data_IF_088046765585
#
_entry.id   IF_088046765585
#
_cell.length_a   1.000
_cell.length_b   1.000
_cell.length_c   1.000
_cell.angle_alpha   90.00
_cell.angle_beta   90.00
_cell.angle_gamma   90.00
#
_symmetry.space_group_name_H-M   'P 1'
#
loop_
_entity.id
_entity.type
_entity.pdbx_description
1 polymer ?
#
# COMPACT_ATOMS: atom_id res chain seq x y z
N UNK A 1 -22.49 3.08 0.10
CA UNK A 1 -22.53 1.74 1.29
C UNK A 1 -21.42 0.86 0.58
N UNK A 2 -20.56 0.64 0.89
CA UNK A 2 -19.51 0.01 0.52
C UNK A 2 -19.32 -1.54 1.34
N UNK A 3 -19.73 -2.72 0.29
CA UNK A 3 -20.40 -3.35 1.10
C UNK A 3 -19.22 -4.52 0.50
N UNK A 4 -18.80 -5.67 2.08
CA UNK A 4 -17.64 -6.66 1.89
C UNK A 4 -18.08 -7.58 0.15
N UNK A 5 -16.87 -7.89 -0.29
CA UNK A 5 -16.40 -8.70 -1.18
C UNK A 5 -16.92 -10.00 -0.30
N UNK A 6 -17.76 -10.98 -1.78
CA UNK A 6 -17.52 -12.62 -1.22
C UNK A 6 -16.20 -12.81 -1.77
N UNK A 7 -15.89 -13.85 -0.83
CA UNK A 7 -14.53 -14.77 -1.45
C UNK A 7 -14.27 -14.99 -2.81
N UNK A 8 -15.10 -15.15 -3.72
CA UNK A 8 -15.41 -15.67 -5.00
C UNK A 8 -15.37 -14.44 -5.71
N UNK A 9 -15.99 -12.85 -5.54
CA UNK A 9 -15.77 -11.62 -6.25
C UNK A 9 -14.22 -10.98 -5.44
N UNK A 10 -13.79 -11.53 -3.78
CA UNK A 10 -12.22 -10.94 -3.32
C UNK A 10 -11.20 -11.91 -4.54
N UNK A 11 -11.26 -13.21 -4.64
CA UNK A 11 -10.51 -13.97 -5.66
C UNK A 11 -10.51 -13.43 -6.93
N UNK A 12 -11.17 -13.52 -7.67
CA UNK A 12 -11.66 -12.40 -9.01
C UNK A 12 -11.08 -11.17 -8.88
N UNK A 13 -11.25 -10.42 -8.06
CA UNK A 13 -10.61 -8.87 -8.00
C UNK A 13 -8.68 -9.65 -7.55
N UNK A 14 -8.57 -10.30 -7.01
CA UNK A 14 -6.70 -10.81 -6.96
C UNK A 14 -6.42 -11.18 -8.39
N UNK A 15 -6.87 -11.66 -9.15
CA UNK A 15 -7.10 -12.21 -10.04
C UNK A 15 -6.37 -11.13 -11.34
N UNK A 16 -7.37 -10.38 -11.26
CA UNK A 16 -7.13 -9.04 -11.94
C UNK A 16 -6.25 -8.28 -11.98
N UNK A 17 -6.02 -7.90 -10.45
CA UNK A 17 -4.41 -7.32 -10.01
C UNK A 17 -2.94 -7.96 -10.49
N UNK A 18 -3.35 -9.42 -10.40
CA UNK A 18 -2.10 -10.34 -11.21
C UNK A 18 -2.14 -10.25 -12.45
N UNK A 19 -3.65 -9.93 -13.41
CA UNK A 19 -3.08 -9.86 -14.78
C UNK A 19 -2.64 -8.14 -14.93
N UNK A 20 -3.22 -7.80 -15.00
CA UNK A 20 -3.13 -6.08 -14.76
C UNK A 20 -1.10 -5.74 -14.65
N UNK A 21 -0.75 -6.66 -13.70
CA UNK A 21 0.51 -6.78 -13.29
C UNK A 21 1.84 -7.94 -14.31
N UNK A 22 0.62 -8.27 -15.10
CA UNK A 22 1.47 -9.28 -16.12
C UNK A 22 1.94 -10.35 -15.91
N UNK A 23 1.78 -10.98 -14.63
CA UNK A 23 2.42 -11.71 -13.49
C UNK A 23 1.80 -13.12 -13.43
N UNK A 24 2.58 -13.66 -13.87
CA UNK A 24 1.94 -15.65 -13.70
C UNK A 24 1.81 -15.66 -12.01
N UNK A 25 0.85 -16.87 -11.92
CA UNK A 25 0.61 -17.55 -10.87
C UNK A 25 1.67 -18.37 -9.83
N UNK A 26 2.67 -18.83 -10.78
CA UNK A 26 4.09 -19.19 -10.43
C UNK A 26 4.74 -17.94 -9.86
N UNK A 27 4.72 -16.90 -10.58
CA UNK A 27 6.27 -15.92 -10.15
C UNK A 27 5.23 -15.00 -8.72
N UNK A 28 3.86 -14.85 -8.72
CA UNK A 28 3.18 -14.23 -7.61
C UNK A 28 3.68 -15.54 -6.29
N UNK A 29 3.60 -16.37 -6.50
CA UNK A 29 3.80 -17.74 -5.85
C UNK A 29 5.05 -17.55 -5.30
N UNK A 30 6.15 -17.82 -5.84
CA UNK A 30 7.38 -17.32 -5.90
C UNK A 30 7.61 -16.30 -4.76
N UNK A 31 7.24 -15.09 -5.41
CA UNK A 31 7.55 -13.42 -4.92
C UNK A 31 6.86 -13.79 -3.21
N UNK A 32 5.99 -14.25 -3.03
CA UNK A 32 5.23 -14.31 -1.60
C UNK A 32 5.64 -15.42 -0.77
N UNK A 33 6.20 -16.39 -0.87
CA UNK A 33 6.89 -17.35 -0.50
C UNK A 33 5.75 -18.69 -0.31
N UNK A 34 4.66 -18.94 -1.21
CA UNK A 34 4.08 -19.74 -1.10
C UNK A 34 4.62 -21.02 -1.99
N UNK A 35 4.42 -22.36 -1.60
CA UNK A 35 4.98 -23.76 -1.72
C UNK A 35 4.21 -23.92 -2.62
N UNK A 36 3.56 -23.31 -3.31
CA UNK A 36 2.66 -23.58 -4.47
C UNK A 36 1.66 -22.88 -5.44
N UNK A 37 1.49 -22.38 -6.62
CA UNK A 37 0.90 -21.99 -7.53
C UNK A 37 -0.42 -22.33 -7.18
N UNK A 38 -1.00 -23.49 -7.42
CA UNK A 38 -2.21 -23.91 -7.01
C UNK A 38 -3.04 -23.45 -5.72
N UNK A 39 -2.33 -23.38 -4.54
CA UNK A 39 -2.89 -22.39 -3.24
C UNK A 39 -3.34 -20.90 -3.92
N UNK A 40 -2.56 -20.32 -4.68
CA UNK A 40 -3.08 -18.89 -5.42
C UNK A 40 -4.18 -18.96 -5.93
N UNK A 41 -4.38 -20.33 -7.29
CA UNK A 41 -5.59 -20.36 -7.57
C UNK A 41 -6.70 -20.44 -6.64
N UNK A 42 -6.64 -21.83 -5.51
CA UNK A 42 -7.78 -21.48 -4.84
C UNK A 42 -8.19 -20.15 -3.95
N UNK A 43 -6.82 -19.49 -4.02
CA UNK A 43 -8.17 -18.07 -3.25
C UNK A 43 -8.42 -17.30 -4.32
N UNK A 44 -7.68 -17.16 -6.07
CA UNK A 44 -8.39 -16.69 -6.79
C UNK A 44 -9.43 -17.01 -6.91
N UNK A 45 -9.84 -17.77 -7.12
CA UNK A 45 -11.27 -18.76 -7.80
C UNK A 45 -12.39 -18.59 -6.38
N UNK A 46 -11.67 -18.08 -5.31
CA UNK A 46 -12.58 -18.11 -4.02
C UNK A 46 -12.61 -19.37 -2.66
N UNK A 47 -12.17 -20.54 -3.07
CA UNK A 47 -11.96 -21.87 -2.77
C UNK A 47 -11.71 -21.78 -1.33
N UNK A 48 -10.80 -20.74 -1.02
CA UNK A 48 -10.19 -20.50 0.23
C UNK A 48 -10.69 -19.02 0.41
N UNK A 49 -11.18 -18.64 1.36
CA UNK A 49 -11.02 -17.28 2.11
C UNK A 49 -10.01 -16.29 2.15
N UNK A 50 -9.61 -15.13 1.35
CA UNK A 50 -8.50 -14.16 0.75
C UNK A 50 -8.21 -13.54 2.15
N UNK A 51 -9.27 -13.36 2.65
CA UNK A 51 -8.96 -12.36 3.75
C UNK A 51 -8.43 -13.14 5.18
N UNK A 52 -8.60 -14.13 5.27
CA UNK A 52 -8.02 -15.41 6.32
C UNK A 52 -6.80 -15.84 5.78
N UNK A 53 -6.01 -15.50 4.79
CA UNK A 53 -4.81 -15.92 4.32
C UNK A 53 -3.82 -15.08 5.21
N UNK A 54 -2.62 -16.12 6.02
CA UNK A 54 -1.91 -15.26 6.46
C UNK A 54 -0.74 -14.79 5.15
N UNK A 55 -1.11 -15.06 3.65
CA UNK A 55 -0.31 -14.37 2.50
C UNK A 55 -1.30 -13.31 1.94
N UNK A 56 -2.06 -13.27 2.61
CA UNK A 56 -3.31 -11.76 2.48
C UNK A 56 -2.22 -10.14 2.24
N UNK A 57 -1.89 -9.36 3.46
CA UNK A 57 -1.18 -8.48 3.47
C UNK A 57 0.35 -8.71 2.44
N UNK A 58 1.25 -9.62 2.37
CA UNK A 58 2.37 -9.88 1.21
C UNK A 58 1.91 -9.91 -0.33
N UNK A 59 1.00 -10.75 -0.42
CA UNK A 59 -0.38 -10.69 -2.14
C UNK A 59 -0.78 -8.56 -2.11
N UNK A 60 -1.09 -8.39 -1.19
CA UNK A 60 -2.01 -6.80 -0.77
C UNK A 60 -0.84 -5.63 -1.69
N UNK A 61 0.58 -6.19 -0.95
CA UNK A 61 1.65 -5.53 -1.19
C UNK A 61 2.34 -5.75 -2.53
N UNK A 62 2.29 -6.78 -2.90
CA UNK A 62 2.83 -7.27 -4.54
C UNK A 62 2.03 -6.62 -5.62
N UNK A 63 0.61 -6.70 -5.53
CA UNK A 63 -0.51 -6.44 -6.65
C UNK A 63 -1.09 -5.20 -6.26
N UNK A 64 -0.28 -4.26 -5.25
CA UNK A 64 -0.44 -2.67 -5.54
C UNK A 64 -2.27 -2.51 -5.25
N UNK A 65 -2.72 -3.54 -4.10
CA UNK A 65 -4.54 -3.63 -4.04
C UNK A 65 -4.54 -2.12 -2.88
N UNK A 66 -4.83 -1.31 -3.43
CA UNK A 66 -5.56 -0.21 -2.61
C UNK A 66 -5.98 -0.18 -1.57
N UNK A 67 -6.31 0.59 -0.49
CA UNK A 67 -6.95 0.99 0.60
C UNK A 67 -8.71 0.12 0.59
N UNK A 68 -9.37 0.71 -0.36
CA UNK A 68 -9.74 0.20 -1.28
C UNK A 68 -10.56 -0.94 -1.10
N UNK A 69 -9.56 -1.59 -1.68
CA UNK A 69 -9.75 -2.70 -2.15
C UNK A 69 -9.24 -4.00 -1.11
N UNK A 70 -8.47 -3.50 -0.12
CA UNK A 70 -7.96 -4.41 0.99
C UNK A 70 -9.42 -4.41 2.09
N UNK A 71 -10.19 -2.99 1.87
CA UNK A 71 -11.07 -2.96 2.85
C UNK A 71 -12.38 -3.47 2.44
N UNK A 72 -12.49 -3.91 1.32
CA UNK A 72 -13.63 -4.33 0.50
C UNK A 72 -13.34 -6.12 0.84
N UNK A 73 -12.27 -6.70 0.65
CA UNK A 73 -12.04 -8.10 0.76
C UNK A 73 -11.98 -8.16 2.08
N UNK A 74 -11.30 -7.38 3.24
CA UNK A 74 -10.96 -7.80 4.45
C UNK A 74 -11.77 -6.57 5.72
N UNK A 75 -13.05 -6.41 5.56
CA UNK A 75 -13.29 -5.11 6.03
C UNK A 75 -12.60 -4.88 7.74
N UNK A 76 -12.49 -6.10 8.35
CA UNK A 76 -11.97 -6.23 9.81
C UNK A 76 -10.39 -5.13 9.64
N UNK A 77 -9.82 -5.19 8.78
CA UNK A 77 -8.29 -4.59 8.11
C UNK A 77 -8.46 -2.64 7.97
N UNK A 78 -9.88 -2.67 7.87
CA UNK A 78 -10.25 -1.15 7.66
C UNK A 78 -10.29 -0.41 9.03
N UNK A 79 -11.08 -1.60 10.05
CA UNK A 79 -10.94 -1.13 11.36
C UNK A 79 -9.93 -1.18 12.06
N UNK A 80 -8.50 -1.16 12.02
CA UNK A 80 -7.35 -1.35 11.91
C UNK A 80 -6.43 -0.74 11.66
N UNK A 81 -6.77 0.53 10.52
CA UNK A 81 -6.02 1.70 10.22
C UNK A 81 -5.01 1.19 9.25
N UNK A 82 -5.06 0.19 8.55
CA UNK A 82 -3.78 -0.26 7.61
C UNK A 82 -4.32 0.17 6.00
N UNK A 83 -5.20 1.48 6.10
CA UNK A 83 -4.89 2.56 4.67
C UNK A 83 -3.68 2.55 4.07
N UNK A 84 -3.20 2.23 3.08
CA UNK A 84 -1.98 3.04 2.64
C UNK A 84 -1.94 4.92 3.43
N UNK A 85 -0.54 4.46 3.54
CA UNK A 85 -0.94 5.84 4.05
C UNK A 85 -1.04 7.09 3.98
N UNK A 86 -2.58 7.60 4.24
CA UNK A 86 -3.36 8.37 3.87
C UNK A 86 -2.34 10.06 4.15
N UNK A 87 -1.35 10.28 3.56
CA UNK A 87 -0.73 11.24 3.66
C UNK A 87 -1.43 11.77 5.36
N UNK A 88 -0.14 12.17 6.53
CA UNK A 88 -0.07 12.60 7.30
C UNK A 88 -0.72 14.11 7.19
N UNK A 89 -1.73 14.28 7.60
CA UNK A 89 -2.48 16.13 7.84
C UNK A 89 -1.22 17.11 7.56
N UNK A 90 -0.72 16.73 8.86
CA UNK A 90 0.82 17.50 9.16
C UNK A 90 1.36 17.87 7.36
N UNK A 91 1.47 16.41 7.26
CA UNK A 91 2.38 16.43 6.17
C UNK A 91 2.09 16.96 5.04
N UNK A 92 0.35 16.90 4.67
CA UNK A 92 -0.49 17.28 3.25
C UNK A 92 -0.68 19.51 3.81
N UNK A 93 -0.17 19.97 5.20
CA UNK A 93 -0.23 20.95 5.35
C UNK A 93 1.23 21.51 4.86
N UNK A 94 1.98 20.82 5.42
CA UNK A 94 3.98 21.10 4.34
C UNK A 94 3.77 20.87 3.10
N UNK A 95 2.64 20.33 2.52
CA UNK A 95 2.90 20.23 1.12
C UNK A 95 2.49 21.73 0.77
N UNK A 96 1.21 21.84 0.81
CA UNK A 96 0.26 23.06 0.53
C UNK A 96 1.11 24.42 0.98
N UNK A 97 1.61 24.33 1.99
CA UNK A 97 2.38 25.96 3.07
C UNK A 97 4.01 26.02 1.93
N UNK A 98 4.81 25.07 1.93
CA UNK A 98 6.05 24.90 0.96
C UNK A 98 6.80 24.50 -0.22
N UNK A 99 5.11 23.73 -0.69
CA UNK A 99 5.36 23.27 -2.20
C UNK A 99 5.81 24.05 -3.31
N UNK A 100 5.44 25.14 -3.14
CA UNK A 100 6.26 26.68 -4.13
C UNK A 100 7.74 26.88 -3.69
N UNK A 101 8.11 26.32 -2.95
CA UNK A 101 9.44 26.48 -2.33
C UNK A 101 10.25 25.78 -2.32
N UNK A 102 9.35 24.29 -2.40
CA UNK A 102 10.44 22.94 -2.62
C UNK A 102 9.34 22.16 -3.40
N UNK A 103 9.44 22.54 -5.51
CA UNK A 103 8.46 21.63 -5.91
C UNK A 103 8.42 20.06 -5.75
N UNK A 104 9.56 19.54 -5.22
CA UNK A 104 9.58 17.69 -5.21
C UNK A 104 9.28 17.60 -3.72
N UNK A 105 8.29 18.49 -2.91
CA UNK A 105 7.41 18.23 -2.24
C UNK A 105 5.96 18.32 -2.55
N UNK A 106 5.83 18.44 -3.63
CA UNK A 106 4.32 17.89 -5.22
C UNK A 106 4.63 16.88 -5.74
N UNK A 107 5.85 16.12 -5.20
CA UNK A 107 6.09 14.52 -6.87
C UNK A 107 5.35 13.70 -5.71
N UNK A 108 4.48 12.81 -6.16
CA UNK A 108 4.00 11.90 -5.23
C UNK A 108 5.16 10.54 -5.17
N UNK A 109 6.21 10.57 -5.78
CA UNK A 109 6.92 9.78 -5.09
C UNK A 109 7.89 9.68 -3.94
N UNK A 110 8.06 11.28 -3.53
CA UNK A 110 8.59 12.07 -2.35
C UNK A 110 7.45 11.87 -1.09
N UNK A 111 6.07 12.13 -1.41
CA UNK A 111 4.96 12.17 -0.95
C UNK A 111 4.68 11.10 0.01
N UNK A 112 4.93 9.98 -1.27
CA UNK A 112 4.99 8.25 -0.81
C UNK A 112 5.77 7.65 -0.28
N UNK A 113 7.30 8.74 0.07
CA UNK A 113 8.30 8.57 0.93
C UNK A 113 8.05 8.57 1.82
N UNK A 114 8.10 9.93 2.44
CA UNK A 114 7.43 10.85 2.90
C UNK A 114 6.67 10.32 3.82
N UNK A 115 5.39 10.15 3.37
CA UNK A 115 4.25 8.86 4.15
C UNK A 115 4.22 7.83 4.08
N UNK A 116 5.17 6.83 3.95
CA UNK A 116 5.96 5.59 4.28
C UNK A 116 6.49 5.34 5.42
N UNK A 117 7.10 6.76 5.91
CA UNK A 117 8.41 6.53 7.25
C UNK A 117 7.83 6.65 8.31
N UNK A 118 8.26 5.45 9.14
CA UNK A 118 8.20 4.78 10.32
C UNK A 118 9.05 5.37 11.58
N UNK A 119 8.19 6.00 12.67
CA UNK A 119 9.21 7.26 13.12
C UNK A 119 8.91 5.87 14.97
N UNK A 120 9.79 5.90 15.32
CA UNK A 120 9.28 5.33 16.86
C UNK A 120 9.77 5.99 18.40
N UNK A 121 8.16 6.44 18.57
CA UNK A 121 8.25 7.04 19.64
C UNK A 121 7.91 8.84 19.76
N UNK A 122 6.76 8.70 18.61
CA UNK A 122 6.40 10.69 17.75
C UNK A 122 7.03 10.87 16.79
N UNK A 123 6.28 10.71 15.11
CA UNK A 123 6.72 11.49 14.59
C UNK A 123 6.72 12.42 14.31
N UNK A 124 6.79 13.06 13.15
CA UNK A 124 6.69 14.70 12.27
C UNK A 124 5.08 15.07 12.76
N UNK A 125 4.88 15.91 13.77
CA UNK A 125 3.59 16.05 14.24
C UNK A 125 3.15 17.62 13.24
N UNK A 126 3.88 18.53 12.87
CA UNK A 126 3.97 20.16 12.60
C UNK A 126 4.49 19.73 10.84
N UNK A 127 3.30 20.89 10.14
CA UNK A 127 4.55 20.74 8.97
C UNK A 127 5.82 21.25 8.88
N UNK A 128 6.32 21.74 9.74
CA UNK A 128 8.03 22.34 9.75
C UNK A 128 8.74 21.42 10.13
N UNK A 129 7.85 20.59 11.06
CA UNK A 129 8.54 18.99 11.33
C UNK A 129 8.62 17.98 10.13
N UNK A 130 7.70 17.96 9.43
CA UNK A 130 8.08 17.05 7.62
C UNK A 130 8.92 18.22 6.99
N UNK A 131 8.70 19.28 6.95
CA UNK A 131 10.05 20.18 6.26
C UNK A 131 11.27 19.60 6.44
N UNK A 132 11.88 19.81 7.97
CA UNK A 132 12.89 19.17 8.34
C UNK A 132 12.95 18.06 8.62
N UNK A 133 12.19 16.96 8.65
CA UNK A 133 12.31 15.43 7.87
C UNK A 133 12.83 15.80 6.81
N UNK A 134 11.48 16.40 5.15
CA UNK A 134 12.36 16.23 4.24
C UNK A 134 13.63 16.41 3.80
N UNK A 135 14.28 17.92 4.53
CA UNK A 135 15.37 18.32 3.90
C UNK A 135 16.52 16.65 4.74
N UNK A 136 16.21 16.85 5.70
CA UNK A 136 16.66 15.47 6.09
C UNK A 136 17.33 14.49 5.75
N UNK A 137 16.11 13.89 4.69
CA UNK A 137 16.17 12.63 3.82
C UNK A 137 16.59 13.04 2.56
N UNK A 138 16.21 13.97 1.91
CA UNK A 138 16.48 14.44 0.54
C UNK A 138 18.27 14.42 0.41
N UNK A 139 18.73 14.80 1.40
CA UNK A 139 20.45 14.54 1.59
C UNK A 139 20.32 13.39 1.54
N UNK A 140 20.14 12.27 1.79
CA UNK A 140 20.63 10.57 1.83
C UNK A 140 19.91 9.81 1.21
N UNK A 141 18.62 10.25 0.51
CA UNK A 141 17.54 9.25 -0.30
C UNK A 141 17.53 10.02 -1.29
N UNK A 142 17.73 8.86 -2.33
CA UNK A 142 16.90 9.45 -3.93
C UNK A 142 14.80 8.65 -3.67
N UNK A 143 14.21 9.39 -3.69
CA UNK A 143 12.99 9.07 -4.38
C UNK A 143 12.83 7.83 -4.99
N UNK A 144 12.08 6.60 -4.53
CA UNK A 144 11.78 5.38 -5.53
C UNK A 144 11.20 6.12 -6.95
N UNK A 145 11.89 5.58 -7.88
CA UNK A 145 11.79 6.17 -9.16
C UNK A 145 10.84 5.27 -9.40
N UNK A 146 9.91 5.35 -9.95
CA UNK A 146 8.97 4.45 -10.50
C UNK A 146 9.06 3.87 -11.94
N UNK A 147 9.52 2.38 -11.31
CA UNK A 147 9.72 1.78 -12.45
C UNK A 147 8.43 0.69 -12.74
#
# INVERSE_FOLDING_TARGET
MSTALTPAEAGALLRRRREQKELSQEQVAAAVGLRSANYLSYLETGKVNLSRSKYFMPLAQLLSLSAEDVGAIAPALRLTGLGSPTMPRALQDAVAEYGDKFPELLDADWQDTLAGARFRGGGPETPEDWLDYYRFIRRYTKPRAGS
#
